data_IF_082150987806
#
_entry.id   IF_082150987806
#
_cell.length_a   1.000
_cell.length_b   1.000
_cell.length_c   1.000
_cell.angle_alpha   90.00
_cell.angle_beta   90.00
_cell.angle_gamma   90.00
#
_symmetry.space_group_name_H-M   'P 1'
#
loop_
_entity.id
_entity.type
_entity.pdbx_description
1 polymer ?
#
# COMPACT_ATOMS: atom_id res chain seq x y z
N UNK A 1 1.01 36.40 -33.06
CA UNK A 1 1.04 34.66 -33.54
C UNK A 1 2.05 33.90 -33.33
N UNK A 2 3.27 33.96 -33.42
CA UNK A 2 4.38 33.07 -33.03
C UNK A 2 4.52 33.04 -31.76
N UNK A 3 4.21 34.06 -30.73
CA UNK A 3 4.61 33.49 -29.35
C UNK A 3 3.36 32.89 -28.97
N UNK A 4 2.27 33.40 -29.67
CA UNK A 4 0.92 32.61 -28.70
C UNK A 4 0.86 30.65 -29.28
N UNK A 5 1.66 30.98 -30.31
CA UNK A 5 2.22 29.40 -30.92
C UNK A 5 2.88 29.04 -29.79
N UNK A 6 4.10 29.38 -29.64
CA UNK A 6 5.18 29.16 -28.67
C UNK A 6 4.98 28.58 -27.09
N UNK A 7 3.55 29.45 -26.58
CA UNK A 7 2.95 29.49 -24.83
C UNK A 7 2.10 28.25 -25.14
N UNK A 8 1.34 27.96 -26.21
CA UNK A 8 0.28 26.89 -26.39
C UNK A 8 0.86 25.79 -26.53
N UNK A 9 2.24 25.46 -27.42
CA UNK A 9 2.89 24.49 -27.41
C UNK A 9 3.31 24.17 -26.39
N UNK A 10 4.24 25.27 -25.37
CA UNK A 10 4.88 24.56 -23.64
C UNK A 10 3.63 24.45 -23.25
N UNK A 11 1.92 24.73 -23.17
CA UNK A 11 0.95 24.32 -22.54
C UNK A 11 0.65 23.05 -22.33
N UNK A 12 0.56 22.42 -23.59
CA UNK A 12 0.53 20.95 -24.11
C UNK A 12 1.50 19.74 -23.93
N UNK A 13 2.63 20.28 -23.54
CA UNK A 13 3.69 19.84 -23.01
C UNK A 13 4.03 19.60 -21.34
N UNK A 14 3.31 20.04 -20.91
CA UNK A 14 3.31 20.67 -19.64
C UNK A 14 1.89 19.85 -19.21
N UNK A 15 0.34 19.56 -20.08
CA UNK A 15 -0.33 18.88 -19.42
C UNK A 15 -0.07 16.77 -19.03
N UNK A 16 1.04 16.78 -19.62
CA UNK A 16 1.19 15.10 -18.47
C UNK A 16 1.96 14.96 -17.28
N UNK A 17 2.71 15.80 -17.48
CA UNK A 17 3.16 16.41 -15.78
C UNK A 17 2.14 16.68 -15.26
N UNK A 18 1.38 16.80 -14.75
CA UNK A 18 0.25 16.85 -14.10
C UNK A 18 -0.44 15.65 -13.51
N UNK A 19 0.29 14.41 -13.56
CA UNK A 19 0.06 12.68 -13.31
C UNK A 19 -0.16 13.03 -11.64
N UNK A 20 -1.58 12.76 -11.15
CA UNK A 20 -1.80 13.11 -10.06
C UNK A 20 -1.35 12.57 -8.82
N UNK A 21 -0.05 12.48 -8.20
CA UNK A 21 0.49 11.93 -6.85
C UNK A 21 -1.16 11.38 -6.31
N UNK A 22 -1.12 10.11 -6.55
CA UNK A 22 -1.93 8.85 -5.98
C UNK A 22 -0.99 8.88 -4.90
N UNK A 23 -0.90 9.46 -3.79
CA UNK A 23 -0.67 8.87 -2.53
C UNK A 23 -1.90 8.23 -2.00
N UNK A 24 -1.20 6.75 -1.86
CA UNK A 24 -2.17 5.76 -0.87
C UNK A 24 -1.58 6.12 0.48
N UNK A 25 -2.66 6.51 1.39
CA UNK A 25 -2.56 6.12 2.98
C UNK A 25 -2.52 4.74 3.26
N UNK A 26 -1.18 4.24 4.04
CA UNK A 26 -1.15 3.23 4.65
C UNK A 26 -1.43 3.55 6.17
N UNK A 27 -2.39 2.90 6.60
CA UNK A 27 -2.55 2.38 8.42
C UNK A 27 -2.17 1.00 8.61
N UNK A 28 -1.72 0.94 9.32
CA UNK A 28 -1.36 -0.55 10.33
C UNK A 28 -1.62 -0.23 11.77
N UNK A 29 -2.41 -1.84 11.81
CA UNK A 29 -3.49 -1.55 13.63
C UNK A 29 -3.25 -2.90 13.87
N UNK A 30 -2.39 -3.07 15.23
CA UNK A 30 -2.67 -4.46 16.10
C UNK A 30 -3.60 -4.35 16.89
N UNK A 31 -4.34 -4.87 16.78
CA UNK A 31 -5.70 -5.07 17.82
C UNK A 31 -5.68 -6.23 18.61
N UNK A 32 -5.09 -6.67 18.47
CA UNK A 32 -4.43 -8.21 19.41
C UNK A 32 -4.17 -7.54 20.66
N UNK A 33 -4.45 -8.04 21.77
CA UNK A 33 -3.77 -7.82 23.01
C UNK A 33 -2.02 -8.10 23.19
N UNK A 34 -1.12 -7.70 23.79
CA UNK A 34 0.06 -7.98 23.63
C UNK A 34 0.75 -9.37 23.85
N UNK A 35 0.11 -10.67 24.49
CA UNK A 35 0.32 -11.86 24.36
C UNK A 35 0.22 -12.40 22.64
N UNK A 36 -0.96 -12.31 22.46
CA UNK A 36 -1.15 -12.94 20.61
C UNK A 36 -0.33 -11.65 19.82
N UNK A 37 -0.44 -10.50 19.96
CA UNK A 37 0.21 -9.58 19.23
C UNK A 37 1.63 -9.39 19.37
N UNK A 38 2.37 -9.75 20.54
CA UNK A 38 3.94 -9.51 20.45
C UNK A 38 4.41 -9.42 19.50
N UNK A 39 4.06 -10.47 19.18
CA UNK A 39 5.19 -10.86 17.87
C UNK A 39 5.38 -9.87 16.95
N UNK A 40 3.99 -9.68 15.87
CA UNK A 40 3.67 -8.53 15.35
C UNK A 40 4.28 -7.34 15.49
N UNK A 41 4.17 -6.92 16.60
CA UNK A 41 5.04 -5.37 17.27
C UNK A 41 6.68 -5.70 17.11
N UNK A 42 7.06 -7.07 17.70
CA UNK A 42 8.53 -7.22 18.03
C UNK A 42 9.44 -7.74 16.68
N UNK A 43 8.67 -8.33 15.67
CA UNK A 43 9.38 -8.75 14.85
C UNK A 43 9.28 -7.95 13.19
N UNK A 44 8.01 -7.38 13.32
CA UNK A 44 7.46 -7.03 11.61
C UNK A 44 7.61 -5.54 12.53
N UNK A 45 6.26 -5.15 13.03
CA UNK A 45 5.71 -3.51 13.09
C UNK A 45 5.36 -2.91 12.52
N UNK A 46 4.74 -2.08 12.71
CA UNK A 46 4.06 -0.65 11.47
C UNK A 46 5.04 -0.10 10.21
N UNK A 47 6.21 0.40 11.31
CA UNK A 47 7.32 0.54 9.65
C UNK A 47 7.54 -0.63 8.51
N UNK A 48 7.71 -1.52 9.10
CA UNK A 48 8.02 -2.56 8.15
C UNK A 48 7.17 -2.86 7.15
N UNK A 49 5.84 -2.68 8.05
CA UNK A 49 4.70 -2.81 7.23
C UNK A 49 4.31 -1.92 5.74
N UNK A 50 4.31 -1.08 6.43
CA UNK A 50 4.31 0.38 5.81
C UNK A 50 5.02 0.26 4.46
N UNK A 51 6.30 0.04 4.77
CA UNK A 51 7.04 -0.06 3.66
C UNK A 51 7.03 -1.46 2.76
N UNK A 52 6.72 -2.13 3.09
CA UNK A 52 6.06 -3.40 2.36
C UNK A 52 5.19 -3.51 1.67
N UNK A 53 4.07 -2.49 2.01
CA UNK A 53 2.76 -2.05 1.18
C UNK A 53 3.10 -1.23 0.30
N UNK A 54 4.29 -0.54 0.67
CA UNK A 54 4.64 1.12 -0.11
C UNK A 54 5.03 -0.21 -1.57
N UNK A 55 6.10 -0.89 -0.95
CA UNK A 55 6.99 -1.50 -1.93
C UNK A 55 6.11 -2.69 -2.72
N UNK A 56 5.28 -3.29 -2.08
CA UNK A 56 4.44 -4.38 -3.14
C UNK A 56 3.54 -3.57 -4.38
N UNK A 57 3.59 -2.43 -3.53
CA UNK A 57 2.43 -1.74 -4.82
C UNK A 57 3.05 -1.02 -5.68
N UNK A 58 4.12 -0.68 -5.65
CA UNK A 58 5.18 0.02 -6.66
C UNK A 58 5.71 -1.50 -7.58
N UNK A 59 5.93 -2.71 -6.76
CA UNK A 59 5.72 -3.95 -8.06
C UNK A 59 5.20 -4.31 -9.00
N UNK A 60 3.72 -4.65 -8.23
CA UNK A 60 2.91 -4.85 -8.82
C UNK A 60 2.65 -3.61 -9.84
N UNK A 61 2.49 -2.46 -10.20
CA UNK A 61 2.48 -1.31 -11.54
C UNK A 61 3.56 -1.21 -12.16
N UNK A 62 5.10 -1.80 -11.34
CA UNK A 62 5.91 -2.38 -12.69
C UNK A 62 5.97 -3.43 -13.58
N UNK A 63 4.91 -4.10 -12.97
CA UNK A 63 5.19 -5.91 -13.26
C UNK A 63 3.65 -5.58 -14.37
N UNK A 64 2.41 -5.18 -14.12
CA UNK A 64 1.44 -4.63 -15.12
C UNK A 64 1.36 -3.51 -16.20
N UNK A 65 2.53 -2.96 -15.95
CA UNK A 65 3.07 -2.04 -16.68
C UNK A 65 1.92 -0.60 -16.55
N UNK A 66 1.13 -0.42 -15.30
CA UNK A 66 0.90 0.19 -15.33
C UNK A 66 0.92 1.94 -15.14
N UNK A 67 1.97 2.07 -16.06
CA UNK A 67 2.67 3.35 -15.75
C UNK A 67 1.59 5.04 -15.83
N UNK A 68 -0.03 4.81 -15.90
CA UNK A 68 -0.56 5.90 -16.05
C UNK A 68 -1.41 5.64 -14.65
N UNK A 69 -1.46 6.54 -13.34
CA UNK A 69 -2.32 6.57 -12.35
C UNK A 69 -3.96 6.27 -12.61
N UNK A 70 -4.67 6.88 -13.86
CA UNK A 70 -5.97 6.97 -14.37
C UNK A 70 -6.48 4.80 -14.52
N UNK A 71 -5.15 4.07 -14.26
CA UNK A 71 -5.61 2.89 -14.40
C UNK A 71 -5.34 2.04 -13.06
N UNK A 72 -5.04 2.87 -12.01
CA UNK A 72 -5.58 2.63 -11.08
C UNK A 72 -6.55 2.39 -10.06
N UNK A 73 -6.65 1.11 -9.42
CA UNK A 73 -7.98 1.47 -8.40
C UNK A 73 -7.85 2.38 -7.94
N UNK A 74 -9.25 3.09 -7.90
CA UNK A 74 -9.22 4.38 -6.76
C UNK A 74 -9.28 3.95 -5.70
N UNK A 75 -8.10 3.81 -5.23
CA UNK A 75 -7.69 3.49 -3.50
C UNK A 75 -7.13 4.55 -2.95
N UNK A 76 -7.51 5.21 -2.01
CA UNK A 76 -6.89 6.34 -1.20
C UNK A 76 -6.39 6.01 0.01
N UNK A 77 -6.90 4.55 0.32
CA UNK A 77 -6.38 4.01 1.80
C UNK A 77 -6.09 2.24 1.77
N UNK A 78 -5.04 1.71 2.17
CA UNK A 78 -4.79 0.59 2.42
C UNK A 78 -5.18 0.45 3.87
N UNK A 79 -5.66 -0.42 4.58
CA UNK A 79 -4.54 -0.34 6.57
C UNK A 79 -5.01 -1.84 6.27
N UNK A 80 -3.94 -2.81 7.38
CA UNK A 80 -3.27 -3.62 7.70
C UNK A 80 -3.75 -3.75 9.08
N UNK A 81 -4.80 -5.17 9.20
CA UNK A 81 -5.04 -5.33 10.84
C UNK A 81 -4.16 -6.55 11.67
N UNK A 82 -3.83 -6.62 12.28
CA UNK A 82 -3.11 -7.67 12.96
C UNK A 82 -4.76 -7.82 14.18
N UNK A 83 -4.91 -8.97 13.60
CA UNK A 83 -6.62 -9.51 14.39
C UNK A 83 -6.37 -10.69 15.33
N UNK A 84 -7.05 -10.93 16.21
CA UNK A 84 -7.21 -12.50 16.73
C UNK A 84 -8.44 -12.98 16.00
N UNK A 85 -8.26 -13.98 15.04
CA UNK A 85 -8.72 -14.89 14.32
C UNK A 85 -8.35 -15.97 13.67
N UNK A 86 -8.88 -16.77 12.94
CA UNK A 86 -8.75 -18.10 12.70
C UNK A 86 -8.53 -17.90 11.04
N UNK A 87 -7.63 -19.01 10.50
CA UNK A 87 -7.06 -18.97 9.17
C UNK A 87 -5.74 -18.18 9.52
N UNK A 88 -5.66 -17.62 7.91
CA UNK A 88 -4.03 -17.09 8.03
C UNK A 88 -4.12 -15.49 7.39
N UNK A 89 -4.98 -14.79 6.21
CA UNK A 89 -5.43 -13.47 5.78
C UNK A 89 -6.82 -13.71 5.19
N UNK A 90 -6.97 -12.54 5.40
CA UNK A 90 -8.04 -12.09 3.92
C UNK A 90 -8.17 -10.43 3.86
N UNK A 91 -9.00 -10.24 2.28
CA UNK A 91 -9.24 -8.65 2.23
C UNK A 91 -10.53 -8.54 1.82
N UNK A 92 -10.74 -7.27 2.47
CA UNK A 92 -12.70 -6.68 2.38
C UNK A 92 -11.82 -5.06 1.69
N UNK A 93 -12.56 -4.66 0.85
CA UNK A 93 -12.62 -2.98 0.60
C UNK A 93 -11.42 -2.55 1.20
N UNK A 94 -9.93 -2.49 0.36
CA UNK A 94 -9.02 -2.35 1.32
C UNK A 94 -7.94 -2.41 2.24
N UNK A 95 -8.84 -3.08 2.61
CA UNK A 95 -8.39 -3.89 4.49
C UNK A 95 -7.48 -5.22 3.96
N UNK A 96 -6.19 -5.68 4.63
CA UNK A 96 -5.82 -6.78 4.82
C UNK A 96 -6.01 -7.06 6.41
N UNK A 97 -6.55 -8.49 6.66
CA UNK A 97 -6.91 -8.47 7.88
C UNK A 97 -5.51 -9.56 7.82
N UNK A 98 -4.89 -9.93 8.69
CA UNK A 98 -3.66 -10.92 9.43
C UNK A 98 -3.98 -11.46 10.95
N UNK A 99 -3.57 -13.27 10.58
CA UNK A 99 -3.88 -13.75 11.63
C UNK A 99 -2.58 -13.54 13.00
N UNK A 100 -2.94 -12.93 13.99
CA UNK A 100 -2.37 -12.68 15.14
C UNK A 100 -1.88 -14.11 15.50
N UNK A 101 -2.62 -15.15 15.58
CA UNK A 101 -2.33 -16.39 16.21
C UNK A 101 -1.51 -17.22 14.87
N UNK A 102 -1.86 -17.09 13.90
CA UNK A 102 -0.80 -17.73 12.88
C UNK A 102 0.43 -16.72 12.42
N UNK A 103 0.97 -15.25 13.01
CA UNK A 103 2.17 -14.66 13.04
C UNK A 103 2.81 -15.28 14.49
N UNK A 104 1.96 -15.74 15.45
CA UNK A 104 2.11 -15.82 16.10
C UNK A 104 3.00 -17.07 17.02
N UNK A 105 2.09 -18.17 15.94
CA UNK A 105 2.47 -19.48 15.54
C UNK A 105 3.73 -20.31 14.45
N UNK A 106 4.32 -19.14 13.92
CA UNK A 106 4.99 -19.45 12.79
C UNK A 106 6.29 -19.90 13.02
N UNK A 107 6.82 -21.11 12.95
CA UNK A 107 8.40 -21.36 13.31
C UNK A 107 9.39 -20.46 12.92
N UNK A 108 9.32 -20.00 11.49
CA UNK A 108 10.09 -19.03 11.18
C UNK A 108 10.00 -17.61 10.83
N UNK A 109 10.70 -17.18 10.33
CA UNK A 109 11.17 -16.12 10.04
C UNK A 109 9.60 -15.18 9.29
N UNK A 110 9.08 -14.23 9.53
CA UNK A 110 8.35 -13.55 10.10
C UNK A 110 8.05 -12.44 8.67
N UNK A 111 9.19 -11.61 8.74
CA UNK A 111 9.45 -10.78 7.66
C UNK A 111 9.87 -10.79 6.17
#
# INVERSE_FOLDING_TARGET
MAHYILYLSLLLNLAPLLQSSHAVDYVVTNNTENTVGARFNNEIGEACSKQTLSSTIAFIWRIFQQTNTANWKNMQKVSLFNDNMDGVTYTINGEIHVSANYIGGYSSDVR
#
